data_IF_299343134803
#
_entry.id   IF_299343134803
#
_cell.length_a   1.000
_cell.length_b   1.000
_cell.length_c   1.000
_cell.angle_alpha   90.00
_cell.angle_beta   90.00
_cell.angle_gamma   90.00
#
_symmetry.space_group_name_H-M   'P 1'
#
loop_
_entity.id
_entity.type
_entity.pdbx_description
1 polymer ?
#
# COMPACT_ATOMS: atom_id res chain seq x y z
N UNK A 1 -12.66 -10.83 24.98
CA UNK A 1 -12.18 -10.10 23.34
C UNK A 1 -12.00 -11.34 23.10
N UNK A 2 -12.55 -12.22 22.14
CA UNK A 2 -11.80 -13.17 21.47
C UNK A 2 -12.49 -13.09 20.19
N UNK A 3 -12.42 -12.04 18.92
CA UNK A 3 -13.06 -12.23 17.99
C UNK A 3 -12.26 -12.48 17.22
N UNK A 4 -11.34 -13.59 16.37
CA UNK A 4 -10.79 -13.88 15.55
C UNK A 4 -11.20 -15.23 15.48
N UNK A 5 -12.20 -15.77 15.09
CA UNK A 5 -12.82 -17.14 14.55
C UNK A 5 -12.34 -17.00 13.41
N UNK A 6 -11.24 -17.41 12.64
CA UNK A 6 -11.01 -18.03 11.88
C UNK A 6 -12.09 -18.93 11.33
N UNK A 7 -12.40 -18.66 9.93
CA UNK A 7 -13.73 -19.37 9.42
C UNK A 7 -14.07 -19.21 8.26
N UNK A 8 -14.34 -17.05 8.11
CA UNK A 8 -15.20 -16.78 6.84
C UNK A 8 -14.52 -15.48 6.92
N UNK A 9 -13.29 -14.99 6.93
CA UNK A 9 -12.91 -14.05 5.86
C UNK A 9 -13.23 -14.62 4.61
N UNK A 10 -14.43 -13.77 3.85
CA UNK A 10 -15.21 -13.79 2.44
C UNK A 10 -13.65 -13.86 1.63
N UNK A 11 -13.69 -14.83 0.94
CA UNK A 11 -12.26 -15.42 -0.29
C UNK A 11 -12.01 -13.92 -1.16
N UNK A 12 -13.74 -13.01 -1.71
CA UNK A 12 -13.19 -11.44 -2.21
C UNK A 12 -13.00 -10.49 -1.36
N UNK A 13 -13.53 -10.50 0.28
CA UNK A 13 -12.74 -9.55 1.14
C UNK A 13 -11.20 -9.35 1.60
N UNK A 14 -10.71 -11.13 1.35
CA UNK A 14 -9.25 -11.20 1.19
C UNK A 14 -8.62 -11.25 0.45
N UNK A 15 -9.41 -11.18 -0.88
CA UNK A 15 -8.62 -10.89 -2.42
C UNK A 15 -8.69 -9.27 -2.33
N UNK A 16 -9.64 -8.73 -2.32
CA UNK A 16 -10.01 -6.65 -2.51
C UNK A 16 -8.38 -6.82 -1.57
N UNK A 17 -8.61 -6.81 -0.23
CA UNK A 17 -7.29 -6.77 0.59
C UNK A 17 -6.26 -6.85 0.47
N UNK A 18 -5.84 -8.20 -0.24
CA UNK A 18 -4.29 -8.81 -0.76
C UNK A 18 -4.33 -7.81 -2.18
N UNK A 19 -5.09 -7.39 -3.13
CA UNK A 19 -5.24 -6.44 -4.15
C UNK A 19 -4.56 -4.88 -4.19
N UNK A 20 -5.72 -4.56 -2.98
CA UNK A 20 -4.93 -3.36 -2.01
C UNK A 20 -3.90 -2.99 -1.96
N UNK A 21 -2.99 -4.41 -0.87
CA UNK A 21 -1.68 -4.42 -0.49
C UNK A 21 -0.84 -4.39 -1.72
N UNK A 22 -1.08 -5.35 -2.70
CA UNK A 22 -0.36 -5.17 -3.64
C UNK A 22 -0.06 -4.01 -4.51
N UNK A 23 -0.98 -2.77 -4.65
CA UNK A 23 -1.04 -1.72 -5.21
C UNK A 23 -0.38 -0.72 -4.14
N UNK A 24 -0.67 -1.18 -3.21
CA UNK A 24 0.22 0.61 -2.11
C UNK A 24 1.81 0.01 -2.26
N UNK A 25 2.21 -1.48 -2.05
CA UNK A 25 3.69 -1.40 -2.90
C UNK A 25 3.94 -1.63 -3.95
N UNK A 26 3.02 -1.24 -5.05
CA UNK A 26 3.60 -0.57 -6.31
C UNK A 26 3.97 0.90 -6.08
N UNK A 27 3.24 1.60 -5.48
CA UNK A 27 3.57 2.89 -5.63
C UNK A 27 4.10 3.36 -4.46
N UNK A 28 4.76 2.49 -3.24
CA UNK A 28 6.06 2.89 -2.61
C UNK A 28 7.28 2.01 -3.25
N UNK A 29 7.28 1.31 -4.43
CA UNK A 29 8.24 0.99 -5.46
C UNK A 29 8.31 2.18 -5.80
N UNK A 30 7.53 2.17 -6.80
CA UNK A 30 7.55 3.35 -8.05
C UNK A 30 8.61 4.69 -7.16
N UNK A 31 7.85 5.11 -6.31
CA UNK A 31 8.77 6.25 -4.96
C UNK A 31 10.52 5.69 -5.27
N UNK A 32 10.51 5.05 -4.68
CA UNK A 32 11.73 4.18 -4.44
C UNK A 32 12.88 4.41 -6.18
N UNK A 33 12.09 4.37 -7.63
CA UNK A 33 13.07 3.73 -8.16
C UNK A 33 12.75 4.35 -9.46
N UNK A 34 11.80 5.29 -9.24
CA UNK A 34 11.30 6.74 -10.51
C UNK A 34 12.40 8.01 -9.83
N UNK A 35 13.64 8.39 -10.53
CA UNK A 35 14.38 9.16 -11.00
C UNK A 35 15.40 9.86 -9.32
N UNK A 36 16.35 10.29 -9.46
CA UNK A 36 16.51 10.48 -7.95
C UNK A 36 17.57 9.90 -7.39
N UNK A 37 18.34 10.08 -6.06
CA UNK A 37 19.11 9.16 -5.70
C UNK A 37 18.62 8.33 -4.34
N UNK A 38 18.56 7.09 -4.67
CA UNK A 38 18.38 5.42 -3.63
C UNK A 38 18.85 6.15 -1.99
N UNK A 39 20.02 6.49 -1.84
CA UNK A 39 20.49 6.97 -0.42
C UNK A 39 19.35 8.06 0.39
N UNK A 40 19.07 8.81 -0.76
CA UNK A 40 18.49 10.28 -0.43
C UNK A 40 17.12 9.63 0.25
N UNK A 41 16.29 8.80 -0.75
CA UNK A 41 15.20 8.48 -0.73
C UNK A 41 14.70 7.43 0.67
N UNK A 42 16.00 6.76 1.30
CA UNK A 42 16.10 5.72 2.06
C UNK A 42 16.32 6.51 3.60
N UNK A 43 17.20 7.77 3.38
CA UNK A 43 17.01 9.02 4.47
C UNK A 43 15.80 9.44 4.63
N UNK A 44 15.38 9.84 3.90
CA UNK A 44 13.48 10.49 3.83
C UNK A 44 12.51 9.20 4.37
N UNK A 45 12.89 8.52 4.58
CA UNK A 45 11.69 7.28 4.71
C UNK A 45 12.09 7.19 6.43
N UNK A 46 13.43 6.80 6.51
CA UNK A 46 14.33 6.76 8.05
C UNK A 46 13.72 7.63 8.58
N UNK A 47 13.59 9.28 8.28
CA UNK A 47 13.38 10.51 8.89
C UNK A 47 11.76 10.66 9.11
N UNK A 48 10.95 9.68 8.46
CA UNK A 48 9.56 10.31 8.69
C UNK A 48 8.64 10.83 7.82
N UNK A 49 9.48 11.92 6.39
CA UNK A 49 9.30 12.81 5.99
C UNK A 49 8.84 12.19 4.34
N UNK A 50 9.48 11.03 4.12
CA UNK A 50 8.45 10.73 3.22
C UNK A 50 7.07 10.29 2.83
N UNK A 51 6.51 10.77 2.13
CA UNK A 51 4.83 9.97 2.08
C UNK A 51 4.65 8.63 2.89
N UNK A 52 3.15 8.49 3.65
CA UNK A 52 2.89 7.40 4.62
C UNK A 52 1.85 6.73 3.84
N UNK A 53 1.23 7.63 2.76
CA UNK A 53 -0.17 7.45 2.14
C UNK A 53 -0.31 6.51 1.23
N UNK A 54 0.48 5.86 1.30
CA UNK A 54 0.91 4.45 0.12
C UNK A 54 -0.38 3.66 -0.12
N UNK A 55 -1.17 3.63 0.83
CA UNK A 55 -2.34 2.71 0.75
C UNK A 55 -3.25 3.34 0.02
N UNK A 56 -3.77 5.29 0.49
CA UNK A 56 -4.34 5.59 -0.70
C UNK A 56 -4.07 5.74 -1.85
N UNK A 57 -3.03 5.99 -2.23
CA UNK A 57 -2.35 6.27 -3.65
C UNK A 57 -2.75 4.57 -4.22
N UNK A 58 -2.87 3.97 -3.83
CA UNK A 58 -2.88 2.30 -4.09
C UNK A 58 -3.79 1.94 -4.36
N UNK A 59 -5.28 2.92 -4.14
CA UNK A 59 -7.00 3.05 -4.05
C UNK A 59 -7.00 3.14 -5.55
N UNK A 60 -7.93 2.36 -6.23
CA UNK A 60 -8.64 1.93 -7.95
C UNK A 60 -9.18 3.53 -7.31
N UNK A 61 -9.20 4.90 -8.56
CA UNK A 61 -10.34 5.53 -9.31
C UNK A 61 -11.40 5.03 -9.36
N UNK A 62 -12.43 4.79 -8.63
CA UNK A 62 -13.61 4.57 -9.41
C UNK A 62 -14.29 5.56 -10.56
N UNK A 63 -14.15 4.40 -11.69
CA UNK A 63 -14.77 5.08 -12.73
C UNK A 63 -15.94 5.07 -12.96
N UNK A 64 -16.61 6.78 -12.72
CA UNK A 64 -18.26 6.92 -12.66
C UNK A 64 -18.63 6.67 -13.91
N UNK A 65 -18.69 5.64 -14.09
CA UNK A 65 -20.03 5.38 -15.06
C UNK A 65 -20.86 6.52 -14.86
#
# INVERSE_FOLDING_TARGET
MDRFRVGELDAFEVDEVIFQYSRAAKELWKFCNLGGDVEFKASWIGDGDAPTDWWERGTPRRRRS
#
